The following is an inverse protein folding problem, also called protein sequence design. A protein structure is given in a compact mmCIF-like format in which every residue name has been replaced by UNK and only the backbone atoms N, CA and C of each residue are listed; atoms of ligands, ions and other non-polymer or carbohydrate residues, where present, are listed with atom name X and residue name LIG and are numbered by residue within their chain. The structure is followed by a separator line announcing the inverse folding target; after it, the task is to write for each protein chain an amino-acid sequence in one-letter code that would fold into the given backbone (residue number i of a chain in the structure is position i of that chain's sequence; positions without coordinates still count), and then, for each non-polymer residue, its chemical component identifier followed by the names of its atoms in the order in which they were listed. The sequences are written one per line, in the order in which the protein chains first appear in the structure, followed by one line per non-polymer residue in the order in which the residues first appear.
data_IF_087348089019
#
_entry.id   IF_087348089019
#
_cell.length_a   1.000
_cell.length_b   1.000
_cell.length_c   1.000
_cell.angle_alpha   90.00
_cell.angle_beta   90.00
_cell.angle_gamma   90.00
#
_symmetry.space_group_name_H-M   'P 1'
#
loop_
_entity.id
_entity.type
_entity.pdbx_description
1 polymer ?
#
# COMPACT_ATOMS: atom_id res chain seq x y z
N UNK A 1 96.14 35.02 -13.80
CA UNK A 1 95.51 34.49 -12.72
C UNK A 1 94.25 34.93 -12.08
N UNK A 2 93.52 34.63 -12.75
CA UNK A 2 92.02 35.44 -11.85
C UNK A 2 91.59 34.47 -11.50
N UNK A 3 90.98 34.49 -10.07
CA UNK A 3 90.30 32.96 -9.22
C UNK A 3 88.98 33.71 -8.91
N UNK A 4 88.10 32.73 -9.96
CA UNK A 4 86.41 33.27 -10.09
C UNK A 4 85.97 32.43 -8.51
N UNK A 5 85.57 33.27 -7.31
CA UNK A 5 84.95 32.15 -6.32
C UNK A 5 83.24 32.20 -6.63
N UNK A 6 82.84 31.05 -7.21
CA UNK A 6 81.21 30.87 -7.03
C UNK A 6 80.73 31.32 -5.53
N UNK A 7 79.43 32.19 -5.62
CA UNK A 7 78.43 31.85 -4.86
C UNK A 7 77.69 30.79 -4.63
N UNK A 8 77.78 30.11 -3.12
CA UNK A 8 76.92 28.38 -2.73
C UNK A 8 75.31 29.23 -2.33
N UNK A 9 74.67 29.07 -3.57
CA UNK A 9 73.34 29.37 -2.99
C UNK A 9 72.25 28.65 -2.04
N UNK A 10 72.17 28.28 -0.97
CA UNK A 10 71.21 27.10 0.05
C UNK A 10 69.91 28.20 -0.19
N UNK A 11 69.45 26.56 -1.53
CA UNK A 11 67.66 26.18 -1.46
C UNK A 11 67.27 25.58 -0.30
N UNK A 12 66.83 27.14 0.48
CA UNK A 12 65.78 26.77 1.75
C UNK A 12 64.39 25.77 0.91
N UNK A 13 64.01 24.56 1.12
CA UNK A 13 63.05 23.91 1.13
C UNK A 13 61.91 24.29 1.60
N UNK A 14 60.94 24.59 1.52
CA UNK A 14 59.63 25.45 2.28
C UNK A 14 58.99 23.91 2.42
N UNK A 15 58.50 23.12 3.14
CA UNK A 15 57.65 21.60 2.79
C UNK A 15 56.36 22.88 3.50
N UNK A 16 54.98 23.01 2.78
CA UNK A 16 54.44 23.76 3.26
C UNK A 16 52.97 22.24 3.61
N UNK A 17 53.10 22.24 4.53
CA UNK A 17 52.17 21.25 5.35
C UNK A 17 50.46 22.09 5.05
N UNK A 18 50.39 21.16 3.68
CA UNK A 18 48.52 21.92 3.73
C UNK A 18 48.06 21.22 4.37
N UNK A 19 47.38 21.19 5.91
CA UNK A 19 46.11 20.98 6.70
C UNK A 19 45.16 21.14 5.66
N UNK A 20 44.68 19.25 5.17
CA UNK A 20 43.31 18.80 4.74
C UNK A 20 42.46 18.87 6.02
N UNK A 21 42.12 20.24 6.33
CA UNK A 21 41.14 20.37 7.42
C UNK A 21 39.57 19.43 6.64
N UNK A 22 38.91 18.64 7.35
CA UNK A 22 38.24 17.61 6.72
C UNK A 22 37.14 18.00 7.38
N UNK A 23 36.04 19.21 6.55
CA UNK A 23 35.07 19.92 7.00
C UNK A 23 34.11 18.53 7.46
N UNK A 24 34.43 17.73 8.39
CA UNK A 24 33.14 17.24 8.69
C UNK A 24 31.96 18.14 8.65
N UNK A 25 30.88 17.76 8.07
CA UNK A 25 29.61 18.27 7.84
C UNK A 25 28.98 17.89 9.30
N UNK A 26 29.23 18.60 10.07
CA UNK A 26 28.17 18.26 10.90
C UNK A 26 26.72 18.51 10.96
N UNK A 27 25.93 17.20 10.48
CA UNK A 27 24.60 17.25 9.83
C UNK A 27 24.47 17.89 11.20
N UNK A 28 23.06 18.50 10.76
CA UNK A 28 22.42 19.55 11.72
C UNK A 28 21.36 18.86 12.43
N UNK A 29 21.36 18.02 13.27
CA UNK A 29 20.85 17.12 14.09
C UNK A 29 19.42 17.73 14.95
N UNK A 30 18.70 18.36 14.20
CA UNK A 30 17.59 19.19 14.92
C UNK A 30 16.02 19.11 14.45
N UNK A 31 16.46 18.26 13.17
CA UNK A 31 14.81 18.32 13.14
C UNK A 31 14.43 17.01 13.26
N UNK A 32 13.21 16.44 13.71
CA UNK A 32 13.41 15.25 14.36
C UNK A 32 12.42 14.61 12.63
N UNK A 33 13.53 14.06 12.08
CA UNK A 33 13.42 13.29 10.60
C UNK A 33 12.30 12.33 11.34
N UNK A 34 10.90 12.85 10.00
CA UNK A 34 9.77 11.35 10.35
C UNK A 34 9.93 10.27 9.98
N UNK A 35 9.32 8.66 9.93
CA UNK A 35 10.08 7.93 9.31
C UNK A 35 9.84 8.13 8.43
N UNK A 36 8.83 8.51 7.38
CA UNK A 36 8.51 8.53 5.60
C UNK A 36 10.14 9.41 5.49
N UNK A 37 11.01 9.63 6.18
CA UNK A 37 12.42 10.56 5.60
C UNK A 37 13.25 9.52 6.06
N UNK A 38 13.27 8.99 6.89
CA UNK A 38 14.20 7.97 7.34
C UNK A 38 14.49 6.13 6.49
N UNK A 39 13.00 6.10 5.69
CA UNK A 39 13.16 5.07 5.06
C UNK A 39 12.61 5.38 3.66
N UNK A 40 12.84 6.65 3.09
CA UNK A 40 12.51 7.22 2.24
C UNK A 40 13.22 6.86 0.92
N UNK A 41 14.17 5.72 0.69
CA UNK A 41 14.85 5.39 -0.12
C UNK A 41 14.69 3.66 -0.14
N UNK A 42 13.90 3.49 0.89
CA UNK A 42 13.54 2.03 1.24
C UNK A 42 12.08 1.58 0.97
N UNK A 43 11.15 2.38 1.43
CA UNK A 43 9.74 2.26 1.33
C UNK A 43 9.12 3.09 1.78
N UNK A 44 7.75 3.16 1.38
CA UNK A 44 6.63 3.96 2.06
C UNK A 44 6.34 3.86 3.70
N UNK A 45 6.35 4.78 4.36
CA UNK A 45 5.85 3.99 5.65
C UNK A 45 3.64 4.75 5.78
N UNK A 46 3.20 3.66 5.49
CA UNK A 46 1.36 4.60 5.55
C UNK A 46 0.86 4.28 7.41
N UNK A 47 -0.28 5.14 6.94
CA UNK A 47 -1.25 4.88 8.45
C UNK A 47 -2.55 4.44 7.91
N UNK A 48 -3.27 3.82 8.22
CA UNK A 48 -4.61 3.56 8.60
C UNK A 48 -5.16 4.89 9.19
N UNK A 49 -5.87 5.93 8.79
CA UNK A 49 -7.05 6.52 8.96
C UNK A 49 -8.53 6.40 9.53
N UNK A 50 -9.32 6.64 10.06
CA UNK A 50 -10.77 6.93 10.50
C UNK A 50 -11.25 8.18 10.58
N UNK A 51 -12.44 8.25 10.56
CA UNK A 51 -12.84 9.31 10.29
C UNK A 51 -12.83 10.61 11.14
N UNK A 52 -12.37 10.56 12.54
CA UNK A 52 -12.33 11.68 13.29
C UNK A 52 -10.25 12.23 13.19
N UNK A 53 -9.61 11.73 12.24
CA UNK A 53 -8.53 12.16 11.45
C UNK A 53 -8.77 13.07 9.91
N UNK A 54 -9.97 12.36 9.42
CA UNK A 54 -10.15 12.89 8.69
C UNK A 54 -10.91 14.28 8.52
N UNK A 55 -11.73 14.21 9.52
CA UNK A 55 -12.94 15.46 10.32
C UNK A 55 -11.86 16.35 10.69
N UNK A 56 -10.46 15.80 10.99
CA UNK A 56 -9.75 16.98 12.18
C UNK A 56 -9.88 16.96 13.65
N UNK A 57 -10.85 16.15 13.70
CA UNK A 57 -11.34 15.83 15.31
C UNK A 57 -10.06 15.12 16.33
N UNK A 58 -9.12 14.68 15.94
CA UNK A 58 -7.85 14.40 16.44
C UNK A 58 -7.02 15.32 16.22
N UNK A 59 -6.89 16.46 17.30
CA UNK A 59 -5.71 17.35 17.06
C UNK A 59 -4.10 16.86 17.19
N UNK A 60 -3.94 15.62 18.29
CA UNK A 60 -2.96 14.85 17.91
C UNK A 60 -2.47 13.98 17.25
N UNK A 61 -3.25 13.81 16.40
CA UNK A 61 -3.04 12.88 15.20
C UNK A 61 -2.53 13.92 13.61
N UNK A 62 -3.24 14.56 14.16
CA UNK A 62 -3.02 16.03 12.68
C UNK A 62 -1.41 16.02 12.27
N UNK A 63 -1.11 16.77 13.50
CA UNK A 63 0.80 16.89 13.01
C UNK A 63 1.47 15.68 12.71
N UNK A 64 1.04 15.01 12.83
CA UNK A 64 1.79 13.25 12.58
C UNK A 64 2.04 12.81 11.75
N UNK A 65 0.56 13.19 10.95
CA UNK A 65 0.14 12.55 9.55
C UNK A 65 1.38 12.84 8.57
N UNK A 66 1.49 14.30 8.06
CA UNK A 66 2.51 15.12 7.26
C UNK A 66 3.97 14.57 7.94
N UNK A 67 4.23 14.44 9.05
CA UNK A 67 5.42 14.25 9.57
C UNK A 67 5.86 13.43 9.38
N UNK A 68 5.33 12.28 9.62
CA UNK A 68 5.80 10.58 9.74
C UNK A 68 5.50 9.54 8.44
N UNK A 69 4.35 9.91 8.25
CA UNK A 69 3.90 9.49 6.66
C UNK A 69 3.97 10.08 5.53
N UNK A 70 3.76 8.51 4.48
CA UNK A 70 3.97 9.24 2.95
C UNK A 70 2.64 7.96 2.72
N UNK A 71 2.20 7.44 2.74
CA UNK A 71 0.89 6.98 2.51
C UNK A 71 0.02 6.64 3.57
N UNK A 72 -1.42 6.85 3.14
CA UNK A 72 -2.76 6.54 3.83
C UNK A 72 -3.85 5.66 3.37
N UNK A 73 -4.38 4.67 4.12
CA UNK A 73 -5.42 4.04 4.01
C UNK A 73 -6.63 4.41 4.52
N UNK A 74 -7.90 4.76 4.10
CA UNK A 74 -9.17 4.36 5.16
C UNK A 74 -9.44 3.13 5.63
N UNK A 75 -9.80 3.38 7.25
CA UNK A 75 -10.17 2.32 8.16
C UNK A 75 -11.23 1.64 7.71
N UNK A 76 -11.90 2.19 7.42
CA UNK A 76 -13.53 1.97 7.42
C UNK A 76 -14.39 2.77 6.05
N UNK A 77 -14.02 3.70 5.68
CA UNK A 77 -14.98 4.83 5.00
C UNK A 77 -15.00 4.49 3.77
N UNK A 78 -14.49 3.71 3.64
CA UNK A 78 -14.64 3.34 1.82
C UNK A 78 -15.16 1.56 1.73
N UNK A 79 -15.10 0.99 2.59
CA UNK A 79 -16.23 0.15 2.96
C UNK A 79 -17.58 -0.31 2.57
N UNK A 80 -17.94 -1.43 1.56
CA UNK A 80 -19.48 -1.13 1.42
C UNK A 80 -20.65 -0.69 1.90
N UNK A 81 -20.46 -1.26 3.10
CA UNK A 81 -21.63 -0.57 4.16
C UNK A 81 -21.89 0.76 4.23
N UNK A 82 -20.72 1.60 4.32
CA UNK A 82 -20.60 3.03 4.30
C UNK A 82 -20.62 4.18 3.02
N UNK A 83 -19.54 3.09 2.10
CA UNK A 83 -19.47 3.79 0.60
C UNK A 83 -20.88 3.67 -0.31
N UNK A 84 -21.30 2.41 0.07
CA UNK A 84 -22.63 2.48 -1.26
C UNK A 84 -23.75 1.56 0.15
N UNK A 85 -24.52 2.34 0.99
CA UNK A 85 -25.50 1.87 1.58
C UNK A 85 -26.63 1.53 1.69
N UNK A 86 -27.28 1.67 -0.35
CA UNK A 86 -28.50 1.25 -0.76
C UNK A 86 -27.85 1.42 -2.22
N UNK A 87 -28.48 0.22 -2.65
CA UNK A 87 -28.55 -0.36 -4.16
C UNK A 87 -28.07 0.54 -5.28
N UNK A 88 -28.76 2.30 -5.15
CA UNK A 88 -28.58 3.10 -6.49
C UNK A 88 -27.54 4.58 -5.68
N UNK A 89 -27.37 3.87 -4.00
CA UNK A 89 -27.03 5.17 -3.10
C UNK A 89 -25.22 5.22 -2.69
N UNK A 90 -24.98 5.81 -3.27
CA UNK A 90 -23.13 6.25 -2.99
C UNK A 90 -23.13 7.14 -2.29
N UNK A 91 -22.23 7.25 -0.63
CA UNK A 91 -21.72 8.49 0.14
C UNK A 91 -20.37 8.50 -0.12
N UNK A 92 -19.96 9.55 -0.52
CA UNK A 92 -18.47 9.82 -1.19
C UNK A 92 -18.15 10.48 -0.31
N UNK A 93 -18.67 11.26 0.71
CA UNK A 93 -18.52 12.25 1.42
C UNK A 93 -16.88 13.06 2.29
N UNK A 94 -16.85 11.17 3.09
CA UNK A 94 -15.65 11.31 3.42
C UNK A 94 -14.76 10.44 3.18
N UNK A 95 -14.76 9.36 1.72
CA UNK A 95 -13.89 9.09 0.64
C UNK A 95 -13.30 10.34 -0.04
N UNK A 96 -14.23 11.25 -0.43
CA UNK A 96 -13.53 12.66 -0.88
C UNK A 96 -12.54 13.38 -0.01
N UNK A 97 -12.89 13.35 1.39
CA UNK A 97 -12.06 13.80 1.86
C UNK A 97 -10.55 13.19 2.35
N UNK A 98 -10.69 12.23 2.52
CA UNK A 98 -9.13 11.20 2.44
C UNK A 98 -8.47 11.23 1.60
N UNK A 99 -9.03 11.22 0.19
CA UNK A 99 -8.32 11.64 -1.13
C UNK A 99 -7.98 12.70 -1.38
N UNK A 100 -8.62 13.78 -0.89
CA UNK A 100 -7.94 15.46 -0.51
C UNK A 100 -6.91 15.86 0.09
N UNK A 101 -6.87 14.78 1.29
CA UNK A 101 -5.97 14.88 2.20
C UNK A 101 -4.53 14.41 2.09
N UNK A 102 -4.90 13.10 0.82
CA UNK A 102 -3.18 12.29 0.03
C UNK A 102 -3.09 13.71 -0.70
N UNK A 103 -4.12 14.17 -1.83
CA UNK A 103 -3.28 14.78 -2.36
C UNK A 103 -2.80 15.85 -1.85
N UNK A 104 -3.26 16.65 -1.06
CA UNK A 104 -2.79 17.87 0.04
C UNK A 104 -1.47 17.45 0.20
N UNK A 105 -0.86 16.24 0.78
CA UNK A 105 0.12 15.65 0.98
C UNK A 105 1.08 15.05 0.54
N UNK A 106 1.01 14.91 -1.16
CA UNK A 106 1.85 13.98 -1.60
C UNK A 106 1.99 12.76 -1.21
N UNK A 107 0.75 11.98 -0.68
CA UNK A 107 0.88 10.56 0.02
C UNK A 107 0.01 9.73 -1.04
N UNK A 108 0.86 8.36 -1.06
CA UNK A 108 0.05 7.18 -1.62
C UNK A 108 -1.14 6.79 -0.89
N UNK A 109 -1.95 7.30 -1.63
CA UNK A 109 -3.18 6.25 -0.99
C UNK A 109 -3.70 5.46 -1.72
N UNK A 110 -4.04 4.14 -0.82
CA UNK A 110 -4.54 3.01 -0.70
C UNK A 110 -6.45 3.29 -0.87
N UNK A 111 -6.99 2.75 -1.53
CA UNK A 111 -8.21 2.53 -1.90
C UNK A 111 -8.76 1.31 -0.84
N UNK A 112 -9.39 1.19 0.55
CA UNK A 112 -9.88 -0.07 1.23
C UNK A 112 -11.30 -0.17 1.67
N UNK A 113 -11.92 -0.99 0.98
CA UNK A 113 -11.85 -1.88 -0.45
C UNK A 113 -12.83 -2.23 -1.04
N UNK A 114 -12.51 -2.52 -2.09
CA UNK A 114 -13.69 -2.88 -3.60
C UNK A 114 -14.70 -3.95 -3.22
N UNK A 115 -14.18 -5.12 -2.92
CA UNK A 115 -14.82 -6.43 -2.45
C UNK A 115 -14.27 -7.09 -1.46
N UNK A 116 -15.21 -7.60 -0.13
CA UNK A 116 -15.04 -7.78 0.74
C UNK A 116 -16.24 -8.35 1.43
N UNK A 117 -16.09 -9.53 2.19
CA UNK A 117 -17.26 -10.59 2.50
C UNK A 117 -18.07 -10.24 3.55
N UNK A 118 -17.42 -9.75 4.84
CA UNK A 118 -17.48 -8.65 5.91
C UNK A 118 -18.15 -7.15 5.62
N UNK A 119 -18.44 -7.15 6.46
CA UNK A 119 -19.00 -5.32 6.16
C UNK A 119 -20.01 -5.03 4.76
N UNK A 120 -20.86 -5.81 4.95
CA UNK A 120 -21.31 -5.33 3.87
C UNK A 120 -22.96 -5.10 3.81
N UNK A 121 -23.33 -3.98 2.65
CA UNK A 121 -24.85 -3.38 2.73
C UNK A 121 -25.93 -4.12 3.10
N UNK A 122 -26.50 -3.95 4.12
CA UNK A 122 -27.98 -4.83 3.82
C UNK A 122 -28.30 -5.19 3.10
N UNK A 123 -28.36 -4.63 1.74
CA UNK A 123 -29.13 -5.04 0.32
C UNK A 123 -28.26 -5.90 0.13
N UNK A 124 -27.17 -5.88 0.02
CA UNK A 124 -25.96 -7.21 -0.56
C UNK A 124 -26.32 -8.38 -0.16
N UNK A 125 -26.64 -8.99 1.44
CA UNK A 125 -26.70 -9.81 1.55
C UNK A 125 -28.12 -10.32 1.85
N UNK A 126 -29.10 -9.46 1.02
CA UNK A 126 -29.97 -9.90 0.21
C UNK A 126 -30.14 -10.57 -0.80
N UNK A 127 -29.62 -10.11 -1.66
CA UNK A 127 -29.43 -10.74 -3.23
C UNK A 127 -29.10 -12.48 -2.96
N UNK A 128 -29.99 -13.23 -4.13
CA UNK A 128 -30.11 -14.78 -3.94
C UNK A 128 -30.16 -15.08 -5.63
N UNK A 129 -29.89 -14.35 -6.52
CA UNK A 129 -29.54 -14.51 -7.87
C UNK A 129 -27.63 -14.32 -7.99
N UNK A 130 -27.65 -15.42 -9.13
CA UNK A 130 -25.86 -15.09 -9.66
C UNK A 130 -25.91 -13.40 -10.13
N UNK A 131 -26.90 -13.18 -11.35
CA UNK A 131 -27.05 -11.98 -12.05
C UNK A 131 -27.17 -10.85 -11.59
N UNK A 132 -27.84 -10.56 -10.13
CA UNK A 132 -28.05 -9.76 -9.47
C UNK A 132 -26.51 -9.50 -8.61
N UNK A 133 -25.96 -10.20 -8.16
CA UNK A 133 -24.52 -10.52 -7.92
C UNK A 133 -24.01 -9.67 -8.28
N UNK A 134 -23.69 -10.37 -9.85
CA UNK A 134 -22.44 -10.01 -10.92
C UNK A 134 -23.11 -8.03 -11.32
N UNK A 135 -24.29 -7.75 -11.10
CA UNK A 135 -24.58 -6.55 -11.91
C UNK A 135 -24.41 -5.55 -10.68
N UNK A 136 -24.15 -6.09 -9.35
CA UNK A 136 -24.28 -5.46 -7.95
C UNK A 136 -22.54 -4.56 -8.27
N UNK A 137 -21.95 -6.11 -8.15
CA UNK A 137 -20.36 -6.18 -8.26
C UNK A 137 -19.89 -5.49 -9.33
N UNK A 138 -20.28 -5.51 -10.53
CA UNK A 138 -19.82 -4.70 -11.95
C UNK A 138 -20.00 -3.18 -11.61
N UNK A 139 -21.34 -2.77 -10.87
CA UNK A 139 -22.03 -1.59 -10.63
C UNK A 139 -21.14 -0.64 -9.64
N UNK A 140 -20.61 -1.46 -8.57
CA UNK A 140 -19.76 -1.11 -7.71
C UNK A 140 -18.91 -0.59 -7.92
N UNK A 141 -17.80 -1.57 -8.36
CA UNK A 141 -16.59 -1.58 -9.22
C UNK A 141 -16.38 -0.41 -10.15
N UNK A 142 -17.51 -0.14 -11.29
CA UNK A 142 -17.33 0.88 -11.69
C UNK A 142 -17.54 2.33 -11.18
N UNK A 143 -18.52 2.42 -10.57
CA UNK A 143 -19.12 4.19 -10.07
C UNK A 143 -17.79 4.14 -9.32
N UNK A 144 -17.40 3.45 -7.79
CA UNK A 144 -16.21 4.02 -7.47
C UNK A 144 -14.86 3.56 -7.77
N UNK A 145 -13.86 3.08 -8.61
CA UNK A 145 -13.18 3.07 -9.39
C UNK A 145 -13.33 3.98 -10.12
N UNK A 146 -14.05 4.31 -10.75
CA UNK A 146 -14.17 5.50 -12.20
C UNK A 146 -14.13 7.20 -11.27
N UNK A 147 -14.72 7.32 -10.33
CA UNK A 147 -14.98 8.53 -9.31
C UNK A 147 -13.26 8.46 -9.20
N UNK A 148 -12.42 7.35 -8.49
CA UNK A 148 -11.11 7.92 -7.90
C UNK A 148 -9.69 7.29 -9.02
N UNK A 149 -10.49 6.85 -10.66
CA UNK A 149 -9.43 6.89 -11.54
C UNK A 149 -8.20 8.49 -11.37
N UNK A 150 -7.06 7.73 -11.47
CA UNK A 150 -6.22 8.99 -11.36
C UNK A 150 -5.93 9.57 -9.69
N UNK A 151 -6.83 9.34 -8.60
CA UNK A 151 -6.58 9.51 -7.45
C UNK A 151 -6.28 9.02 -6.14
N UNK A 152 -6.39 8.01 -6.19
CA UNK A 152 -6.23 6.64 -5.49
C UNK A 152 -5.25 5.61 -5.96
N UNK A 153 -3.89 5.75 -5.65
CA UNK A 153 -2.65 4.87 -6.43
C UNK A 153 -2.81 3.59 -6.38
N UNK A 154 -3.11 3.15 -5.30
CA UNK A 154 -3.82 1.60 -5.08
C UNK A 154 -5.05 1.46 -4.12
N UNK A 155 -5.76 -0.08 -4.70
CA UNK A 155 -6.58 -0.27 -4.50
C UNK A 155 -6.57 -1.95 -4.37
N UNK A 156 -6.87 -2.36 -2.59
CA UNK A 156 -7.08 -3.72 -2.24
C UNK A 156 -8.38 -4.01 -3.34
N UNK A 157 -8.34 -4.81 -4.11
CA UNK A 157 -9.63 -4.86 -4.95
C UNK A 157 -10.36 -5.94 -4.26
N UNK A 158 -9.78 -6.89 -3.95
CA UNK A 158 -10.48 -7.70 -2.76
C UNK A 158 -9.77 -8.05 -1.79
N UNK A 159 -10.59 -8.21 -0.62
CA UNK A 159 -9.85 -8.46 0.72
C UNK A 159 -10.50 -9.94 1.73
N UNK A 160 -9.49 -10.80 2.08
CA UNK A 160 -9.88 -11.66 2.53
C UNK A 160 -10.75 -13.17 1.71
N UNK A 161 -10.51 -13.15 0.81
CA UNK A 161 -10.79 -14.22 0.04
C UNK A 161 -10.88 -15.62 0.33
N UNK A 162 -9.83 -15.94 1.43
CA UNK A 162 -9.15 -17.71 1.82
C UNK A 162 -9.58 -17.51 2.86
N UNK A 163 -9.17 -18.89 3.23
CA UNK A 163 -9.58 -19.34 4.29
C UNK A 163 -7.61 -19.84 5.01
N UNK A 164 -7.95 -20.38 6.39
CA UNK A 164 -6.22 -20.18 6.73
C UNK A 164 -5.39 -21.63 6.07
N UNK A 165 -6.29 -22.13 5.58
CA UNK A 165 -5.73 -23.77 5.14
C UNK A 165 -5.56 -23.34 3.10
N UNK A 166 -6.07 -21.84 2.97
CA UNK A 166 -5.40 -21.71 1.73
C UNK A 166 -6.55 -22.07 0.54
N UNK A 167 -7.71 -22.47 1.16
CA UNK A 167 -9.03 -22.75 0.37
C UNK A 167 -9.58 -21.39 -0.31
N UNK A 168 -10.90 -21.42 -0.69
CA UNK A 168 -10.98 -20.12 -1.06
C UNK A 168 -12.65 -19.97 0.07
N UNK A 169 -12.46 -18.51 0.59
CA UNK A 169 -13.57 -18.63 2.05
C UNK A 169 -15.09 -18.59 1.45
N UNK A 170 -15.83 -19.49 2.30
CA UNK A 170 -17.40 -19.37 1.81
C UNK A 170 -17.92 -18.00 2.03
N UNK A 171 -18.14 -17.38 1.04
CA UNK A 171 -19.44 -15.90 0.80
C UNK A 171 -20.10 -15.75 0.05
N UNK A 172 -21.02 -14.92 0.29
CA UNK A 172 -22.11 -14.63 -0.75
C UNK A 172 -21.22 -14.17 -2.27
N UNK A 173 -20.28 -13.89 -2.17
CA UNK A 173 -19.65 -13.70 -3.58
C UNK A 173 -19.38 -15.12 -3.96
N UNK A 174 -18.41 -16.30 -3.06
CA UNK A 174 -17.82 -17.23 -3.99
C UNK A 174 -19.02 -18.29 -4.04
N UNK A 175 -20.29 -18.25 -3.22
CA UNK A 175 -21.53 -19.26 -3.61
C UNK A 175 -22.54 -18.95 -4.60
N UNK A 176 -22.45 -17.26 -4.76
CA UNK A 176 -23.60 -17.38 -6.10
C UNK A 176 -22.55 -17.06 -7.57
N UNK A 177 -20.88 -16.27 -7.46
CA UNK A 177 -20.48 -16.61 -8.64
C UNK A 177 -19.89 -17.22 -9.24
N UNK A 178 -19.36 -18.22 -7.70
CA UNK A 178 -18.11 -19.40 -8.05
C UNK A 178 -16.82 -18.71 -8.31
N UNK A 179 -15.54 -19.70 -8.12
CA UNK A 179 -14.35 -19.46 -7.94
C UNK A 179 -13.94 -18.39 -8.61
N UNK A 180 -14.38 -18.04 -10.12
CA UNK A 180 -13.97 -17.22 -10.52
C UNK A 180 -14.24 -15.64 -9.70
N UNK A 181 -14.59 -14.90 -9.47
CA UNK A 181 -15.12 -13.93 -8.53
C UNK A 181 -14.62 -12.74 -8.10
N UNK A 182 -13.33 -13.70 -7.79
CA UNK A 182 -12.02 -13.01 -7.13
C UNK A 182 -11.06 -11.99 -8.87
N UNK A 183 -10.68 -13.22 -9.68
CA UNK A 183 -10.23 -12.70 -11.22
C UNK A 183 -11.16 -11.39 -11.86
N UNK A 184 -12.82 -11.94 -11.61
CA UNK A 184 -13.52 -10.71 -12.30
C UNK A 184 -13.72 -9.41 -11.36
N UNK A 185 -13.72 -9.48 -10.43
CA UNK A 185 -13.28 -8.51 -9.29
C UNK A 185 -12.13 -7.10 -9.94
N UNK A 186 -11.18 -8.50 -10.16
CA UNK A 186 -9.83 -7.55 -10.89
C UNK A 186 -9.72 -6.85 -12.06
N UNK A 187 -10.79 -7.83 -13.06
CA UNK A 187 -10.59 -7.67 -14.55
C UNK A 187 -11.44 -6.05 -14.48
N UNK A 188 -12.71 -6.14 -13.69
CA UNK A 188 -13.57 -4.61 -13.28
C UNK A 188 -13.00 -3.92 -12.87
N UNK A 189 -12.13 -3.81 -12.03
CA UNK A 189 -11.07 -2.98 -11.47
C UNK A 189 -10.19 -2.54 -12.23
N UNK A 190 -9.35 -3.33 -13.34
CA UNK A 190 -8.41 -2.58 -14.13
C UNK A 190 -8.99 -1.87 -15.35
N UNK A 191 -10.67 -1.77 -15.34
CA UNK A 191 -11.12 -0.99 -16.78
C UNK A 191 -11.66 -0.12 -15.40
N UNK A 192 -11.79 0.25 -14.43
CA UNK A 192 -12.62 1.04 -13.87
C UNK A 192 -11.44 2.12 -13.23
N UNK A 193 -10.45 1.90 -12.93
CA UNK A 193 -8.96 2.79 -12.10
C UNK A 193 -8.25 2.04 -13.15
N UNK A 194 -7.81 2.46 -14.35
CA UNK A 194 -6.74 1.75 -14.85
C UNK A 194 -5.66 2.66 -14.42
N UNK A 195 -5.23 3.70 -13.72
CA UNK A 195 -4.10 3.67 -13.28
C UNK A 195 -3.58 4.06 -12.03
N UNK A 196 -4.65 3.07 -11.22
CA UNK A 196 -4.33 2.91 -9.76
C UNK A 196 -3.47 1.60 -9.66
N UNK A 197 -2.86 0.99 -9.28
CA UNK A 197 -2.31 -0.39 -8.76
C UNK A 197 -3.16 -1.30 -7.63
N UNK A 198 -3.63 -2.73 -8.70
CA UNK A 198 -4.38 -3.52 -7.78
C UNK A 198 -3.69 -5.08 -7.14
N UNK A 199 -4.24 -4.70 -5.85
CA UNK A 199 -3.49 -5.54 -4.86
C UNK A 199 -5.10 -6.43 -4.39
N UNK A 200 -4.61 -7.79 -4.12
CA UNK A 200 -5.14 -8.59 -3.02
C UNK A 200 -4.84 -8.16 -1.59
N UNK A 201 -5.37 -8.07 -0.78
CA UNK A 201 -5.15 -7.94 0.56
C UNK A 201 -5.88 -9.19 1.53
N UNK A 202 -4.93 -9.65 2.52
CA UNK A 202 -5.25 -11.10 3.14
C UNK A 202 -4.67 -10.61 4.83
N UNK A 203 -5.07 -11.40 5.38
CA UNK A 203 -4.06 -11.44 6.97
C UNK A 203 -3.52 -13.06 7.13
N UNK A 204 -2.69 -13.50 7.45
CA UNK A 204 -1.79 -14.93 8.02
C UNK A 204 -1.62 -15.43 6.51
N UNK A 205 -1.26 -14.69 5.51
CA UNK A 205 -1.08 -15.29 4.11
C UNK A 205 0.60 -15.16 4.36
N UNK A 206 1.14 -14.61 5.06
CA UNK A 206 2.62 -15.00 5.78
C UNK A 206 2.85 -16.64 5.95
N UNK A 207 1.81 -17.17 6.45
CA UNK A 207 1.26 -18.53 7.02
C UNK A 207 1.55 -19.13 5.46
N UNK A 208 2.68 -20.66 5.81
CA UNK A 208 2.68 -21.27 4.43
C UNK A 208 1.80 -21.99 4.10
N UNK A 209 0.83 -22.13 4.25
CA UNK A 209 -0.71 -22.70 4.08
C UNK A 209 -1.66 -22.26 3.25
N UNK A 210 -1.73 -20.83 4.53
CA UNK A 210 -2.67 -19.90 3.39
C UNK A 210 -1.35 -18.77 1.90
N UNK A 211 0.14 -18.61 2.76
CA UNK A 211 0.41 -18.09 1.62
C UNK A 211 0.74 -18.92 0.18
N UNK A 212 0.46 -20.45 0.21
CA UNK A 212 0.66 -21.44 -1.03
C UNK A 212 -1.08 -21.24 -1.70
N UNK A 213 -2.10 -20.86 -0.60
CA UNK A 213 -3.64 -20.38 -1.72
C UNK A 213 -3.35 -18.70 -2.40
N UNK A 214 -2.62 -18.14 -1.48
CA UNK A 214 -2.80 -16.57 -2.26
C UNK A 214 -1.73 -16.90 -3.30
N UNK A 215 -0.50 -17.58 -3.33
CA UNK A 215 0.39 -17.57 -4.68
C UNK A 215 -0.60 -18.30 -5.80
N UNK A 216 -1.41 -19.55 -5.36
CA UNK A 216 -2.24 -19.96 -6.20
C UNK A 216 -3.71 -19.11 -6.91
N UNK A 217 -3.97 -18.47 -6.07
CA UNK A 217 -4.95 -17.28 -6.77
C UNK A 217 -4.26 -16.17 -7.06
N UNK A 218 -2.97 -15.79 -7.41
CA UNK A 218 -2.28 -14.73 -8.44
C UNK A 218 -2.15 -15.20 -8.92
N UNK A 219 -1.45 -16.20 -9.37
CA UNK A 219 -1.20 -16.96 -10.76
C UNK A 219 -2.49 -17.31 -11.33
N UNK A 220 -3.77 -17.55 -10.58
CA UNK A 220 -4.76 -17.81 -11.82
C UNK A 220 -5.27 -16.27 -11.98
N UNK A 221 -5.36 -15.42 -11.38
CA UNK A 221 -5.37 -14.15 -12.28
C UNK A 221 -4.69 -13.69 -13.06
N UNK A 222 -3.11 -13.75 -12.99
CA UNK A 222 -2.05 -13.84 -14.09
C UNK A 222 -2.15 -14.68 -15.41
N UNK A 223 -2.62 -15.66 -15.30
CA UNK A 223 -3.16 -16.23 -16.23
C UNK A 223 -4.06 -16.50 -16.99
N UNK A 224 -5.20 -15.26 -16.56
CA UNK A 224 -6.23 -15.04 -16.84
C UNK A 224 -6.12 -14.08 -18.09
N UNK A 225 -4.83 -13.43 -18.18
CA UNK A 225 -4.61 -12.07 -18.60
C UNK A 225 -4.87 -10.86 -17.67
N UNK A 226 -5.50 -11.07 -16.65
CA UNK A 226 -5.62 -9.88 -16.01
C UNK A 226 -4.68 -9.23 -14.98
N UNK A 227 -4.91 -8.18 -15.00
CA UNK A 227 -3.48 -7.41 -14.22
C UNK A 227 -3.88 -7.59 -12.41
N UNK A 228 -2.77 -7.95 -11.77
CA UNK A 228 -2.61 -7.89 -10.66
C UNK A 228 -1.28 -7.21 -10.06
N UNK A 229 -1.44 -6.10 -9.26
CA UNK A 229 0.19 -5.22 -9.16
C UNK A 229 0.75 -5.86 -7.87
N UNK A 230 0.00 -5.93 -7.32
CA UNK A 230 0.56 -6.17 -5.80
C UNK A 230 -0.43 -7.48 -4.68
N UNK A 231 0.66 -7.79 -3.38
CA UNK A 231 0.08 -8.34 -2.71
C UNK A 231 0.31 -7.18 -1.36
N UNK A 232 -1.28 -7.23 -0.23
CA UNK A 232 -1.25 -6.85 1.18
C UNK A 232 -1.16 -7.96 2.09
N UNK A 233 -0.12 -8.07 3.02
CA UNK A 233 -0.13 -9.00 4.02
C UNK A 233 -0.28 -8.30 5.00
N UNK A 234 -1.79 -8.18 6.01
CA UNK A 234 -2.38 -7.89 7.53
C UNK A 234 -1.36 -8.39 8.22
N UNK A 235 -1.09 -7.44 8.63
CA UNK A 235 0.26 -7.85 10.14
C UNK A 235 -0.89 -7.79 11.31
N UNK A 236 -1.62 -8.56 11.60
CA UNK A 236 -2.33 -8.70 12.45
C UNK A 236 -1.57 -9.55 13.64
N UNK A 237 -0.53 -8.98 13.88
CA UNK A 237 0.62 -9.78 14.60
C UNK A 237 0.39 -9.32 16.17
N UNK A 238 0.72 -10.41 17.53
CA UNK A 238 0.73 -9.85 18.78
C UNK A 238 2.65 -9.31 18.97
N UNK A 239 2.77 -8.52 19.90
CA UNK A 239 3.76 -8.48 20.47
C UNK A 239 4.42 -9.54 21.25
N UNK A 240 4.13 -10.68 21.21
CA UNK A 240 4.57 -11.84 21.76
C UNK A 240 5.50 -12.57 20.31
N UNK A 241 5.61 -12.05 19.50
CA UNK A 241 6.04 -12.82 18.04
C UNK A 241 5.30 -12.33 17.04
N UNK A 242 6.95 -11.82 16.11
CA UNK A 242 6.18 -11.35 14.81
C UNK A 242 6.82 -12.89 14.39
N UNK A 243 6.33 -13.48 13.00
CA UNK A 243 7.06 -14.34 11.93
C UNK A 243 7.87 -13.84 10.80
N UNK A 244 8.93 -13.27 11.46
CA UNK A 244 9.82 -12.91 10.73
C UNK A 244 10.47 -14.17 9.38
N UNK A 245 10.77 -14.75 9.95
CA UNK A 245 10.84 -15.97 8.93
C UNK A 245 10.43 -16.28 7.63
N UNK A 246 9.26 -16.15 8.55
CA UNK A 246 7.74 -16.34 7.47
C UNK A 246 7.30 -15.05 6.31
N UNK A 247 7.01 -14.02 6.65
CA UNK A 247 7.71 -12.94 6.37
C UNK A 247 8.44 -12.62 5.13
N UNK A 248 9.71 -12.89 5.37
CA UNK A 248 10.81 -12.62 4.75
C UNK A 248 10.51 -13.69 3.83
N UNK A 249 10.10 -14.86 3.48
CA UNK A 249 10.00 -15.86 2.36
C UNK A 249 8.58 -15.50 1.70
N UNK A 250 7.83 -14.95 2.34
CA UNK A 250 6.39 -14.50 2.00
C UNK A 250 7.10 -13.03 0.98
N UNK A 251 8.05 -12.18 1.30
CA UNK A 251 8.09 -11.12 0.51
C UNK A 251 9.17 -11.73 -0.61
N UNK A 252 9.76 -12.87 -0.23
CA UNK A 252 10.35 -13.20 -1.82
C UNK A 252 9.81 -14.07 -2.79
N UNK A 253 8.46 -14.56 -1.83
CA UNK A 253 7.85 -15.73 -2.97
C UNK A 253 6.91 -14.98 -4.16
N UNK A 254 6.56 -13.93 -2.69
CA UNK A 254 5.51 -13.09 -3.65
C UNK A 254 6.19 -12.27 -4.80
N UNK A 255 7.15 -11.61 -4.70
CA UNK A 255 8.30 -11.03 -5.48
C UNK A 255 8.62 -11.73 -6.40
N UNK A 256 9.09 -12.87 -6.09
CA UNK A 256 9.18 -13.98 -7.58
C UNK A 256 7.73 -13.98 -8.60
N UNK A 257 7.06 -13.76 -8.41
CA UNK A 257 5.84 -13.82 -9.22
C UNK A 257 5.60 -12.23 -9.85
N UNK A 258 6.76 -11.37 -10.04
CA UNK A 258 6.38 -10.10 -10.69
C UNK A 258 5.51 -9.22 -9.84
N UNK A 259 5.60 -9.20 -8.60
CA UNK A 259 4.30 -8.31 -7.97
C UNK A 259 4.92 -7.39 -7.16
N UNK A 260 4.22 -6.32 -6.23
CA UNK A 260 4.81 -5.58 -5.29
C UNK A 260 4.35 -6.46 -4.06
N UNK A 261 4.68 -6.29 -2.60
CA UNK A 261 4.55 -6.40 -1.67
C UNK A 261 4.62 -5.46 -0.33
N UNK A 262 3.15 -5.06 0.27
CA UNK A 262 2.71 -4.18 1.03
C UNK A 262 2.41 -4.69 2.74
N UNK A 263 2.95 -4.68 3.67
CA UNK A 263 2.33 -4.76 4.91
C UNK A 263 1.29 -3.90 5.30
N UNK A 264 -0.14 -3.89 5.90
CA UNK A 264 -1.11 -3.27 5.79
C UNK A 264 -2.11 -3.66 7.28
#
# INVERSE_FOLDING_TARGET
MYHIKQPIAYLILLVGMSFITCKQKEVAMNEKQGLKTVFADDFLIGAAINANQILEKDAKALPLLPQEFNSITPENIMKCEIIHPEWDKYNFDLADKIVALGDKNDMFTVGHTLVWHSQLSPFVNKIKSKDSLALFLENHINTIGNRYDGKIDAWDVVNEALNEDGTMRKSIFLNLLGDDFVTEAFRLAQKATPNSELYYNDYNIEQPKKRAGAIALIKKIQASGVRIDGVGIQGHWSIKGLPLEDSENSILEYSALGIKVMFT
#
